data_IF_141861843644
#
_entry.id   IF_141861843644
#
_cell.length_a   1.000
_cell.length_b   1.000
_cell.length_c   1.000
_cell.angle_alpha   90.00
_cell.angle_beta   90.00
_cell.angle_gamma   90.00
#
_symmetry.space_group_name_H-M   'P 1'
#
loop_
_entity.id
_entity.type
_entity.pdbx_description
1 polymer ?
#
# COMPACT_ATOMS: atom_id res chain seq x y z
N UNK A 1 -2.75 9.47 14.98
CA UNK A 1 -1.99 7.89 14.19
C UNK A 1 -0.83 8.27 13.60
N UNK A 2 0.53 7.33 12.92
CA UNK A 2 1.13 7.58 11.88
C UNK A 2 0.89 6.25 10.74
N UNK A 3 0.81 6.69 9.70
CA UNK A 3 -0.13 6.02 8.66
C UNK A 3 1.32 6.15 7.84
N UNK A 4 1.38 5.01 7.12
CA UNK A 4 2.27 4.27 6.18
C UNK A 4 1.49 3.82 4.77
N UNK A 5 1.65 4.89 3.51
CA UNK A 5 0.36 4.47 2.33
C UNK A 5 1.29 4.01 1.51
N UNK A 6 1.26 2.93 0.53
CA UNK A 6 1.85 2.42 -0.40
C UNK A 6 1.68 3.30 -1.64
N UNK A 7 2.72 2.95 -2.63
CA UNK A 7 2.37 4.29 -3.99
C UNK A 7 1.81 3.39 -5.09
N UNK A 8 2.52 2.04 -5.68
CA UNK A 8 2.11 1.37 -6.34
C UNK A 8 1.11 0.35 -6.18
N UNK A 9 -0.02 -0.12 -6.72
CA UNK A 9 -1.65 -0.05 -7.03
C UNK A 9 -2.16 0.08 -5.63
N UNK A 10 -1.92 1.08 -5.26
CA UNK A 10 -2.23 1.40 -4.02
C UNK A 10 -3.30 2.88 -4.10
N UNK A 11 -2.34 3.71 -4.18
CA UNK A 11 -2.71 5.35 -5.15
C UNK A 11 -2.54 5.60 -6.41
N UNK A 12 -1.83 3.94 -7.59
CA UNK A 12 -1.53 4.54 -8.77
C UNK A 12 -2.29 2.96 -9.32
N UNK A 13 -2.56 2.71 -10.52
CA UNK A 13 -2.74 1.35 -11.43
C UNK A 13 -1.81 1.13 -11.52
N UNK A 14 -0.21 0.84 -11.30
CA UNK A 14 0.99 0.53 -11.99
C UNK A 14 0.57 -1.08 -12.58
N UNK A 15 0.21 -1.91 -11.90
CA UNK A 15 0.03 -3.17 -12.80
C UNK A 15 -0.79 -2.78 -13.89
N UNK A 16 -1.73 -2.31 -13.99
CA UNK A 16 -3.09 -2.30 -15.21
C UNK A 16 -2.21 -1.43 -16.35
N UNK A 17 -1.36 -0.58 -16.07
CA UNK A 17 -0.87 -0.16 -17.37
C UNK A 17 0.47 -1.30 -17.44
N UNK A 18 1.37 -1.67 -16.75
CA UNK A 18 1.99 -2.86 -16.94
C UNK A 18 1.87 -3.65 -17.78
N UNK A 19 0.36 -4.58 -16.97
CA UNK A 19 -0.16 -5.70 -18.61
C UNK A 19 -0.91 -5.08 -19.71
N UNK A 20 -1.20 -3.85 -19.64
CA UNK A 20 -1.30 -3.44 -21.30
C UNK A 20 -0.40 -2.79 -21.88
N UNK A 21 0.81 -2.55 -21.33
CA UNK A 21 1.93 -2.57 -21.97
C UNK A 21 2.60 -4.00 -22.47
N UNK A 22 2.47 -4.70 -21.96
CA UNK A 22 3.28 -5.65 -21.76
C UNK A 22 2.64 -6.07 -23.13
N UNK A 23 0.86 -6.10 -23.38
CA UNK A 23 0.23 -6.17 -24.46
C UNK A 23 0.26 -5.13 -25.57
N UNK A 24 0.60 -4.12 -25.57
CA UNK A 24 0.53 -3.44 -26.71
C UNK A 24 2.22 -3.96 -27.48
N UNK A 25 3.07 -4.15 -26.86
CA UNK A 25 4.54 -4.44 -26.93
C UNK A 25 4.38 -6.31 -28.01
N UNK A 26 3.52 -6.68 -27.55
CA UNK A 26 3.70 -8.26 -28.25
C UNK A 26 4.60 -9.07 -27.25
N UNK A 27 4.60 -8.77 -26.31
CA UNK A 27 5.07 -9.55 -25.17
C UNK A 27 4.05 -11.04 -24.75
N UNK A 28 3.11 -10.59 -24.77
CA UNK A 28 1.36 -11.50 -24.45
C UNK A 28 0.67 -11.36 -25.55
N UNK A 29 -0.20 -12.21 -26.09
CA UNK A 29 -1.36 -12.03 -26.82
C UNK A 29 -2.47 -10.82 -26.44
N UNK A 30 -2.44 -10.96 -25.36
CA UNK A 30 -3.96 -10.03 -24.53
C UNK A 30 -4.03 -10.31 -23.22
N UNK A 31 -4.85 -9.17 -22.48
CA UNK A 31 -4.68 -9.07 -21.08
C UNK A 31 -4.78 -10.34 -20.27
N UNK A 32 -4.40 -10.11 -19.08
CA UNK A 32 -4.37 -11.31 -18.39
C UNK A 32 -4.59 -10.47 -16.83
N UNK A 33 -5.29 -10.98 -15.93
CA UNK A 33 -5.28 -10.15 -14.47
C UNK A 33 -4.20 -11.22 -13.60
N UNK A 34 -3.39 -10.55 -13.44
CA UNK A 34 -2.33 -10.68 -12.35
C UNK A 34 -2.68 -11.07 -10.94
N UNK A 35 -2.35 -12.64 -10.73
CA UNK A 35 -2.72 -13.17 -9.80
C UNK A 35 -1.38 -13.71 -8.79
N UNK A 36 -0.24 -13.12 -9.06
CA UNK A 36 0.63 -13.09 -8.34
C UNK A 36 1.63 -11.87 -8.42
N UNK A 37 1.93 -11.27 -6.96
CA UNK A 37 2.18 -9.91 -6.56
C UNK A 37 3.39 -10.10 -7.15
N UNK A 38 4.44 -11.18 -7.70
CA UNK A 38 5.94 -11.07 -8.54
C UNK A 38 6.19 -11.41 -9.74
N UNK A 39 5.95 -10.50 -10.36
CA UNK A 39 5.64 -10.39 -12.12
C UNK A 39 6.24 -11.77 -12.69
N UNK A 40 7.74 -11.45 -11.97
CA UNK A 40 8.59 -12.69 -12.83
C UNK A 40 7.97 -14.01 -12.60
N UNK A 41 7.61 -14.24 -11.33
CA UNK A 41 7.12 -15.60 -10.98
C UNK A 41 5.62 -15.43 -11.73
N UNK A 42 4.97 -14.87 -12.01
CA UNK A 42 3.50 -14.68 -12.74
C UNK A 42 3.69 -15.17 -14.31
N UNK A 43 4.87 -13.93 -14.98
CA UNK A 43 5.07 -14.64 -16.50
C UNK A 43 6.02 -15.42 -16.56
N UNK A 44 6.82 -16.59 -15.42
CA UNK A 44 6.90 -17.93 -15.55
C UNK A 44 6.09 -19.03 -15.74
N UNK A 45 4.74 -19.19 -15.10
CA UNK A 45 3.81 -19.34 -15.21
C UNK A 45 2.94 -19.18 -16.09
N UNK A 46 2.52 -18.27 -16.80
CA UNK A 46 1.14 -17.73 -17.01
C UNK A 46 1.18 -16.12 -18.23
N UNK A 47 1.11 -16.68 -19.53
CA UNK A 47 1.95 -17.50 -19.99
C UNK A 47 3.15 -17.97 -19.79
N UNK A 48 3.21 -19.21 -19.91
CA UNK A 48 5.53 -19.38 -19.26
C UNK A 48 6.32 -18.91 -20.88
N UNK A 49 6.99 -17.60 -20.11
CA UNK A 49 7.84 -17.23 -20.59
C UNK A 49 9.25 -17.73 -20.57
N UNK A 50 10.14 -17.59 -21.08
CA UNK A 50 11.37 -18.10 -20.90
C UNK A 50 11.98 -16.76 -19.83
N UNK A 51 12.96 -17.12 -18.77
CA UNK A 51 13.86 -16.13 -18.16
C UNK A 51 14.38 -15.22 -18.22
N UNK A 52 14.40 -15.31 -20.02
CA UNK A 52 15.10 -14.48 -20.92
C UNK A 52 14.29 -13.03 -21.18
N UNK A 53 12.90 -14.07 -21.77
CA UNK A 53 11.70 -13.20 -22.19
C UNK A 53 11.12 -12.16 -20.71
N UNK A 54 11.22 -12.90 -19.77
CA UNK A 54 10.41 -12.14 -18.36
C UNK A 54 11.13 -10.66 -17.98
N UNK A 55 12.48 -11.21 -18.17
CA UNK A 55 13.71 -9.71 -17.99
C UNK A 55 13.61 -9.14 -18.76
N UNK A 56 13.78 -9.12 -20.28
CA UNK A 56 13.74 -8.07 -20.90
C UNK A 56 12.15 -7.73 -21.25
N UNK A 57 10.97 -7.82 -21.26
CA UNK A 57 9.66 -7.63 -20.79
C UNK A 57 9.64 -6.48 -19.78
N UNK A 58 10.21 -6.92 -18.68
CA UNK A 58 10.12 -6.34 -17.27
C UNK A 58 11.10 -4.72 -17.25
N UNK A 59 12.35 -5.71 -17.91
CA UNK A 59 13.06 -4.48 -18.39
C UNK A 59 12.36 -3.52 -18.89
N UNK A 60 11.97 -4.28 -20.47
CA UNK A 60 11.92 -2.39 -21.57
C UNK A 60 10.37 -2.27 -20.87
N UNK A 61 9.95 -2.62 -20.01
CA UNK A 61 8.52 -1.68 -19.68
C UNK A 61 9.33 -0.95 -18.47
N UNK A 62 9.69 -1.29 -17.62
CA UNK A 62 10.02 -0.11 -16.24
C UNK A 62 11.37 0.66 -16.64
N UNK A 63 11.91 0.43 -17.58
CA UNK A 63 12.99 1.71 -18.28
C UNK A 63 12.47 2.47 -19.59
N UNK A 64 11.31 2.08 -19.89
CA UNK A 64 10.85 2.76 -20.86
C UNK A 64 10.21 4.47 -20.21
N UNK A 65 10.87 5.36 -21.20
CA UNK A 65 11.02 6.70 -20.28
C UNK A 65 9.81 7.43 -19.84
N UNK A 66 9.66 7.57 -18.49
CA UNK A 66 8.62 8.06 -18.39
C UNK A 66 7.48 6.98 -17.55
N UNK A 67 7.29 5.83 -17.94
CA UNK A 67 6.80 4.74 -16.95
C UNK A 67 6.04 4.80 -15.80
N UNK A 68 7.16 5.35 -14.73
CA UNK A 68 6.53 5.46 -13.62
C UNK A 68 6.14 6.63 -13.39
N UNK A 69 6.44 7.89 -14.41
CA UNK A 69 5.97 9.17 -14.26
C UNK A 69 4.68 9.14 -14.62
N UNK A 70 4.05 8.28 -15.70
CA UNK A 70 2.74 8.42 -15.95
C UNK A 70 1.84 7.25 -15.89
N UNK A 71 2.00 6.74 -14.47
CA UNK A 71 1.17 5.81 -14.13
C UNK A 71 0.03 6.65 -13.49
N UNK A 72 -1.61 6.07 -14.17
CA UNK A 72 -2.60 6.94 -13.93
C UNK A 72 -2.70 7.05 -12.16
N UNK A 73 -3.48 7.83 -11.58
CA UNK A 73 -3.87 8.06 -9.97
C UNK A 73 -5.21 7.43 -9.87
N UNK A 74 -5.25 6.81 -8.97
CA UNK A 74 -6.37 5.55 -8.41
C UNK A 74 -7.68 7.18 -7.99
N UNK A 75 -8.85 6.78 -8.45
CA UNK A 75 -10.17 7.55 -8.47
C UNK A 75 -10.38 8.23 -6.89
N UNK A 76 -10.30 9.06 -6.38
CA UNK A 76 -10.53 9.69 -4.80
C UNK A 76 -9.26 9.54 -3.74
N UNK A 77 -8.16 9.10 -4.76
CA UNK A 77 -6.78 8.96 -4.12
C UNK A 77 -6.12 10.28 -2.74
N UNK A 78 -5.86 11.50 -3.93
CA UNK A 78 -5.90 12.65 -3.38
C UNK A 78 -6.63 13.16 -2.91
N UNK A 79 -7.88 13.37 -2.43
CA UNK A 79 -9.39 13.74 -1.15
C UNK A 79 -8.75 12.92 0.27
N UNK A 80 -8.35 11.48 -0.02
CA UNK A 80 -8.28 11.08 1.03
C UNK A 80 -7.05 11.27 1.79
N UNK A 81 -6.16 10.82 0.86
CA UNK A 81 -4.50 11.52 1.47
C UNK A 81 -4.80 12.82 1.78
N UNK A 82 -4.97 13.44 1.20
CA UNK A 82 -5.48 15.11 1.46
C UNK A 82 -6.23 15.06 3.08
N UNK A 83 -7.13 14.46 3.23
CA UNK A 83 -7.61 14.74 4.72
C UNK A 83 -7.16 13.80 5.60
N UNK A 84 -6.36 12.65 5.12
CA UNK A 84 -5.60 12.01 5.74
C UNK A 84 -4.26 12.75 6.42
N UNK A 85 -3.75 13.70 5.56
CA UNK A 85 -2.24 14.55 5.99
C UNK A 85 -3.14 15.30 6.86
N UNK A 86 -4.34 16.10 7.16
CA UNK A 86 -4.80 17.12 7.80
C UNK A 86 -4.95 16.48 9.67
N UNK A 87 -5.20 15.25 9.36
CA UNK A 87 -5.96 14.81 10.74
C UNK A 87 -4.81 14.05 10.95
N UNK A 88 -3.80 13.05 10.77
CA UNK A 88 -2.81 12.12 10.61
C UNK A 88 -1.53 12.29 10.12
N UNK A 89 -0.61 11.93 10.96
CA UNK A 89 1.33 11.67 10.42
C UNK A 89 1.27 11.18 9.34
N UNK A 90 1.33 11.32 8.09
CA UNK A 90 1.08 10.34 7.14
C UNK A 90 2.43 10.50 6.07
N UNK A 91 2.47 9.29 5.89
CA UNK A 91 3.97 9.13 5.06
C UNK A 91 4.00 8.35 3.88
N UNK A 92 4.66 8.43 2.25
CA UNK A 92 4.29 7.56 1.22
C UNK A 92 5.52 6.26 1.74
N UNK A 93 5.20 4.91 1.93
CA UNK A 93 6.48 4.61 1.75
C UNK A 93 6.27 3.52 0.63
N UNK A 94 7.31 3.66 -0.38
CA UNK A 94 7.56 2.91 -1.49
C UNK A 94 8.49 2.13 -2.01
N UNK A 95 8.62 1.23 -2.58
CA UNK A 95 10.01 0.43 -3.09
C UNK A 95 10.51 0.75 -4.37
N UNK A 96 11.40 1.26 -4.29
CA UNK A 96 12.10 1.58 -5.92
C UNK A 96 12.35 0.53 -6.40
N UNK A 97 12.34 0.27 -8.09
CA UNK A 97 12.92 -0.78 -8.73
C UNK A 97 14.28 -0.38 -8.93
N UNK A 98 14.98 -1.02 -8.47
CA UNK A 98 16.52 -1.04 -8.49
C UNK A 98 17.14 -1.33 -9.60
N UNK A 99 16.47 -1.85 -10.50
CA UNK A 99 17.82 -1.78 -12.02
C UNK A 99 17.24 -0.62 -12.54
N UNK A 100 16.28 0.43 -12.28
CA UNK A 100 16.30 1.71 -13.00
C UNK A 100 16.40 2.31 -11.74
N UNK A 101 18.24 3.34 -12.11
CA UNK A 101 18.13 4.40 -11.36
C UNK A 101 17.72 5.58 -11.21
N UNK A 102 17.11 5.97 -11.84
CA UNK A 102 16.16 6.64 -11.81
C UNK A 102 14.52 6.83 -11.54
N UNK A 103 14.16 5.66 -11.18
CA UNK A 103 12.64 5.25 -10.44
C UNK A 103 12.91 6.03 -9.31
N UNK A 104 13.57 6.28 -8.10
CA UNK A 104 13.53 7.31 -7.59
C UNK A 104 13.01 8.69 -7.54
N UNK A 105 14.13 8.96 -8.70
CA UNK A 105 13.48 10.54 -9.32
C UNK A 105 11.70 10.57 -10.20
N UNK A 106 12.09 9.57 -10.98
CA UNK A 106 10.57 9.02 -11.31
C UNK A 106 8.83 9.53 -10.50
N UNK A 107 9.33 8.44 -9.38
CA UNK A 107 8.06 8.26 -8.52
C UNK A 107 8.31 10.14 -7.72
N UNK A 108 9.65 10.35 -7.18
CA UNK A 108 9.32 11.77 -6.68
C UNK A 108 8.51 12.84 -7.32
N UNK A 109 9.12 12.98 -8.66
CA UNK A 109 8.19 13.79 -9.96
C UNK A 109 6.42 13.16 -9.59
N UNK A 110 5.96 11.70 -9.95
CA UNK A 110 4.75 11.70 -9.71
C UNK A 110 4.07 12.28 -8.93
N UNK A 111 4.81 12.04 -7.15
CA UNK A 111 4.25 12.48 -6.14
C UNK A 111 4.05 13.72 -6.24
N UNK A 112 4.70 14.96 -6.67
CA UNK A 112 4.74 16.53 -7.00
C UNK A 112 3.58 16.84 -7.68
N UNK A 113 3.04 16.26 -8.87
CA UNK A 113 2.38 15.92 -9.95
C UNK A 113 0.76 15.94 -9.26
N UNK A 114 0.46 14.84 -8.41
CA UNK A 114 -0.59 14.68 -7.70
C UNK A 114 -1.10 14.60 -6.33
N UNK A 115 0.12 15.28 -5.57
CA UNK A 115 0.19 15.15 -4.25
C UNK A 115 1.16 16.40 -3.94
N UNK A 116 1.08 17.60 -4.44
CA UNK A 116 2.07 18.86 -4.23
C UNK A 116 2.24 19.06 -2.58
N UNK A 117 0.73 18.62 -1.92
CA UNK A 117 0.66 19.06 -0.42
C UNK A 117 1.30 18.52 0.13
N UNK A 118 2.36 17.38 -0.25
CA UNK A 118 3.31 16.75 0.84
C UNK A 118 4.09 16.89 0.82
N UNK A 119 5.48 17.08 2.01
CA UNK A 119 6.35 17.18 1.73
C UNK A 119 7.30 16.44 1.52
N UNK A 120 8.60 16.55 1.47
CA UNK A 120 10.23 15.84 0.95
C UNK A 120 10.15 14.93 2.31
N UNK A 121 10.10 14.84 3.65
CA UNK A 121 10.07 14.36 4.89
C UNK A 121 8.91 13.44 5.11
N UNK A 122 7.87 13.18 3.82
CA UNK A 122 6.71 12.55 4.36
C UNK A 122 6.96 11.52 3.47
N UNK A 123 8.20 10.93 2.84
CA UNK A 123 8.56 10.46 1.68
C UNK A 123 9.56 8.84 1.79
N UNK A 124 9.46 7.85 2.09
CA UNK A 124 9.89 6.66 2.34
C UNK A 124 10.40 5.96 1.36
N UNK A 125 12.05 6.12 0.71
CA UNK A 125 11.90 4.77 0.18
C UNK A 125 12.53 3.41 0.88
N UNK A 126 11.87 2.51 0.84
CA UNK A 126 12.08 0.86 1.50
C UNK A 126 11.64 -0.54 0.91
N UNK A 127 11.82 -1.14 1.02
CA UNK A 127 11.73 -2.61 0.33
C UNK A 127 11.15 -3.35 1.21
N UNK A 128 10.92 -3.33 2.72
CA UNK A 128 10.86 -4.16 3.76
C UNK A 128 9.69 -3.51 4.65
N UNK A 129 8.77 -2.54 4.42
CA UNK A 129 8.08 -1.73 4.96
C UNK A 129 7.51 -2.24 6.51
N UNK A 130 7.78 -3.62 6.93
CA UNK A 130 7.22 -3.89 8.14
C UNK A 130 8.21 -3.52 9.27
N UNK A 131 9.24 -3.11 8.70
CA UNK A 131 10.28 -2.54 9.63
C UNK A 131 10.10 -0.90 9.98
N UNK A 132 9.00 -0.60 9.32
CA UNK A 132 8.58 0.86 9.85
C UNK A 132 7.82 0.67 11.07
N UNK A 133 7.76 1.76 12.08
CA UNK A 133 7.23 1.64 13.10
C UNK A 133 5.99 2.63 12.89
N UNK A 134 4.58 2.28 12.76
CA UNK A 134 3.76 3.11 12.97
C UNK A 134 2.50 2.18 13.57
N UNK A 135 1.16 3.56 13.29
CA UNK A 135 0.03 2.82 13.72
C UNK A 135 -0.86 1.99 12.82
N UNK A 136 -0.74 2.23 11.50
CA UNK A 136 -1.72 1.62 10.38
C UNK A 136 -0.33 1.79 9.29
N UNK A 137 -0.67 0.60 8.23
CA UNK A 137 -0.34 0.28 6.82
C UNK A 137 -1.26 0.03 5.75
N UNK A 138 -1.16 0.86 4.93
CA UNK A 138 -2.08 0.98 3.56
C UNK A 138 -1.14 0.03 2.58
N UNK A 139 -1.85 -1.12 2.19
CA UNK A 139 -0.74 -1.56 0.79
C UNK A 139 -0.93 -2.40 0.55
N UNK A 140 -1.06 -3.30 -0.62
CA UNK A 140 -1.44 -4.13 -1.15
C UNK A 140 -0.78 -5.50 -1.48
N UNK A 141 0.55 -5.32 -0.68
CA UNK A 141 1.58 -6.21 -1.42
C UNK A 141 1.11 -7.37 0.45
N UNK A 142 0.85 -9.34 0.14
CA UNK A 142 0.43 -9.77 1.13
C UNK A 142 1.75 -9.90 1.95
N UNK A 143 3.16 -9.72 1.79
CA UNK A 143 4.08 -10.09 2.92
C UNK A 143 4.36 -8.50 3.62
N UNK A 144 4.25 -7.64 3.05
CA UNK A 144 3.94 -6.46 4.00
C UNK A 144 2.62 -6.81 5.03
N UNK A 145 1.69 -6.73 4.54
CA UNK A 145 -0.16 -7.11 5.70
C UNK A 145 0.35 -7.77 6.20
N UNK A 146 0.66 -9.52 6.27
CA UNK A 146 0.96 -10.50 7.13
C UNK A 146 2.39 -10.34 8.20
N UNK A 147 3.17 -9.11 7.95
CA UNK A 147 4.15 -8.54 9.04
C UNK A 147 4.66 -7.47 9.21
N UNK A 148 3.55 -6.51 9.20
CA UNK A 148 3.39 -5.46 9.97
C UNK A 148 2.95 -5.14 11.06
N UNK A 149 3.30 -4.81 12.31
CA UNK A 149 2.77 -5.19 13.86
C UNK A 149 1.75 -4.08 13.54
N UNK A 150 1.78 -3.09 13.16
CA UNK A 150 -0.26 -2.21 13.04
C UNK A 150 -1.22 -2.78 12.45
N UNK A 151 -1.83 -1.76 12.35
CA UNK A 151 -3.15 -2.24 11.72
C UNK A 151 -3.20 -2.40 10.10
N UNK A 152 -3.48 -3.44 9.75
CA UNK A 152 -3.43 -3.21 8.16
C UNK A 152 -4.69 -3.03 7.34
N UNK A 153 -4.59 -2.13 6.44
CA UNK A 153 -5.66 -1.91 5.44
C UNK A 153 -5.28 -2.50 3.82
N UNK A 154 -5.66 -3.76 3.61
CA UNK A 154 -5.04 -4.48 2.62
C UNK A 154 -6.00 -3.37 1.03
N UNK A 155 -5.66 -3.14 0.28
CA UNK A 155 -5.94 -2.84 -1.12
C UNK A 155 -5.80 -3.98 -1.91
N UNK A 156 -7.48 -4.06 -2.19
CA UNK A 156 -7.65 -5.41 -2.95
C UNK A 156 -7.22 -5.66 -4.20
N UNK A 157 -6.80 -6.56 -4.47
CA UNK A 157 -5.96 -7.18 -5.68
C UNK A 157 -5.93 -8.62 -5.83
N UNK A 158 -6.07 -9.20 -7.35
CA UNK A 158 -6.22 -10.70 -7.79
C UNK A 158 -5.10 -11.82 -6.66
N UNK A 159 -3.80 -10.86 -6.40
CA UNK A 159 -2.94 -12.23 -5.63
C UNK A 159 -2.92 -11.91 -4.03
N UNK A 160 -3.93 -11.06 -3.70
CA UNK A 160 -4.11 -11.15 -2.25
C UNK A 160 -5.29 -12.02 -1.17
N UNK A 161 -6.03 -12.18 -2.26
CA UNK A 161 -7.75 -12.50 -1.74
C UNK A 161 -7.65 -13.64 -0.30
N UNK A 162 -6.32 -14.04 -0.10
CA UNK A 162 -6.52 -15.15 0.68
C UNK A 162 -5.59 -14.34 2.08
N UNK A 163 -5.49 -13.25 2.23
CA UNK A 163 -4.48 -12.59 2.91
C UNK A 163 -5.42 -12.09 3.92
N UNK A 164 -5.09 -12.36 5.33
CA UNK A 164 -6.21 -11.59 6.57
C UNK A 164 -5.30 -10.01 6.70
N UNK A 165 -6.01 -9.15 6.79
CA UNK A 165 -5.97 -7.82 7.23
C UNK A 165 -7.01 -7.80 8.06
N UNK A 166 -6.72 -6.30 8.71
CA UNK A 166 -7.65 -5.49 9.53
C UNK A 166 -8.86 -5.09 8.82
N UNK A 167 -8.57 -4.52 7.68
CA UNK A 167 -9.38 -3.98 6.24
C UNK A 167 -9.20 -4.36 5.56
N UNK A 168 -10.04 -4.85 4.08
CA UNK A 168 -9.84 -4.75 3.04
C UNK A 168 -10.94 -3.82 2.29
N UNK A 169 -9.76 -2.99 1.16
CA UNK A 169 -10.80 -1.96 0.61
C UNK A 169 -10.22 -2.31 -0.78
N UNK A 170 -11.43 -1.73 -1.53
CA UNK A 170 -11.11 -1.69 -2.96
C UNK A 170 -11.23 -0.35 -3.64
N UNK A 171 -11.32 1.21 -3.27
CA UNK A 171 -11.10 2.20 -3.78
C UNK A 171 -10.56 3.40 -2.26
N UNK A 172 -10.48 4.23 -2.46
CA UNK A 172 -10.20 5.71 -1.42
C UNK A 172 -11.54 5.98 -0.94
N UNK A 173 -12.67 5.54 -1.09
CA UNK A 173 -13.97 5.87 -0.46
C UNK A 173 -13.92 5.14 1.11
N UNK A 174 -13.86 3.88 1.06
CA UNK A 174 -13.69 2.72 2.14
C UNK A 174 -12.53 3.43 2.53
N UNK A 175 -11.41 3.50 2.19
CA UNK A 175 -10.28 4.27 3.19
C UNK A 175 -10.60 4.77 4.12
N UNK A 176 -11.27 6.48 3.42
CA UNK A 176 -11.57 7.57 4.62
C UNK A 176 -13.06 7.08 5.34
N UNK A 177 -13.92 6.17 4.94
CA UNK A 177 -15.02 5.75 5.78
C UNK A 177 -14.54 4.95 7.06
N UNK A 178 -13.49 3.84 6.82
CA UNK A 178 -12.98 3.58 7.89
C UNK A 178 -12.30 4.25 8.89
N UNK A 179 -11.51 5.16 8.58
CA UNK A 179 -10.96 6.34 9.34
C UNK A 179 -11.36 7.29 9.74
N UNK A 180 -12.57 7.63 9.43
CA UNK A 180 -14.05 8.61 9.91
C UNK A 180 -14.40 7.74 11.01
N UNK A 181 -15.02 6.68 10.64
CA UNK A 181 -15.83 5.62 11.28
C UNK A 181 -15.13 4.67 12.87
N UNK A 182 -14.16 4.32 12.18
CA UNK A 182 -13.80 3.42 12.90
C UNK A 182 -12.54 3.69 13.86
N UNK A 183 -11.96 4.90 13.67
CA UNK A 183 -11.07 6.11 14.48
C UNK A 183 -11.82 7.28 14.36
N UNK A 184 -12.88 7.60 14.73
CA UNK A 184 -13.60 8.72 15.18
C UNK A 184 -13.75 8.58 16.75
N UNK A 185 -13.85 10.09 17.38
CA UNK A 185 -14.10 9.88 19.05
C UNK A 185 -14.61 9.20 19.30
N UNK A 186 -15.70 8.35 19.33
CA UNK A 186 -16.59 7.74 19.99
C UNK A 186 -16.07 6.12 20.51
N UNK A 187 -16.01 5.80 19.06
CA UNK A 187 -14.86 4.74 19.41
C UNK A 187 -13.77 4.43 18.45
N UNK A 188 -13.09 3.06 18.88
CA UNK A 188 -11.24 3.74 18.51
C UNK A 188 -10.48 2.15 18.92
N UNK A 189 -9.35 2.20 17.80
CA UNK A 189 -8.48 1.40 17.94
C UNK A 189 -7.57 1.79 18.89
N UNK A 190 -6.76 0.74 20.05
CA UNK A 190 -5.83 1.08 21.31
C UNK A 190 -4.79 -0.04 21.33
N UNK A 191 -3.65 0.41 21.33
CA UNK A 191 -2.83 -0.37 21.24
C UNK A 191 -2.06 -0.45 22.88
N UNK A 192 -2.12 -1.54 22.77
CA UNK A 192 -1.81 -2.61 24.63
C UNK A 192 -0.39 -1.79 24.51
N UNK A 193 0.33 -1.47 25.67
CA UNK A 193 1.94 -1.17 25.81
C UNK A 193 2.95 -2.07 26.53
N UNK A 194 1.77 -3.14 26.76
CA UNK A 194 2.61 -4.44 27.48
C UNK A 194 2.69 -5.63 26.95
N UNK A 195 1.70 -5.89 25.44
CA UNK A 195 1.83 -6.77 24.53
C UNK A 195 2.07 -6.45 23.00
N UNK A 196 1.43 -5.13 22.73
CA UNK A 196 1.62 -4.73 21.60
C UNK A 196 0.33 -5.16 20.87
N UNK A 197 -0.57 -5.87 20.96
CA UNK A 197 -1.95 -6.04 20.17
C UNK A 197 -2.80 -4.85 20.38
N UNK A 198 -3.51 -4.78 18.86
CA UNK A 198 -4.29 -3.43 18.77
C UNK A 198 -5.55 -4.32 19.13
N UNK A 199 -6.47 -3.62 19.83
CA UNK A 199 -7.57 -3.69 20.32
C UNK A 199 -8.65 -2.51 19.73
N UNK A 200 -10.41 -3.05 19.18
CA UNK A 200 -11.03 -2.41 19.16
C UNK A 200 -11.96 -1.80 20.11
N UNK A 201 -12.58 -0.71 20.58
CA UNK A 201 -13.70 -0.68 21.90
C UNK A 201 -14.64 0.41 20.95
N UNK A 202 -15.62 0.09 21.33
CA UNK A 202 -17.14 0.62 20.54
C UNK A 202 -17.42 2.20 21.31
N UNK A 203 -17.08 2.08 22.21
CA UNK A 203 -17.69 2.99 23.41
C UNK A 203 -16.45 3.52 24.64
N UNK A 204 -16.83 4.63 25.10
CA UNK A 204 -16.13 5.34 26.16
C UNK A 204 -16.35 4.44 27.09
N UNK A 205 -16.10 3.70 28.04
CA UNK A 205 -16.20 2.75 28.93
C UNK A 205 -14.92 3.17 30.18
N UNK A 206 -15.18 3.27 31.11
CA UNK A 206 -13.62 3.73 31.73
C UNK A 206 -13.21 2.05 32.13
N UNK A 207 -12.10 1.91 32.04
CA UNK A 207 -11.55 0.57 32.25
C UNK A 207 -11.11 0.00 31.53
N UNK A 208 -10.95 0.29 29.99
CA UNK A 208 -10.18 -0.99 29.23
C UNK A 208 -9.14 -1.40 29.34
N UNK A 209 -9.41 -2.44 29.90
CA UNK A 209 -7.82 -3.66 29.80
C UNK A 209 -7.92 -4.84 28.28
N UNK A 210 -6.29 -5.22 27.83
CA UNK A 210 -6.38 -5.51 26.82
C UNK A 210 -6.57 -7.10 27.17
N UNK A 211 -7.43 -7.76 26.13
CA UNK A 211 -8.45 -8.28 26.25
C UNK A 211 -7.28 -10.03 26.19
N UNK A 212 -5.84 -9.35 25.68
CA UNK A 212 -5.34 -10.43 25.31
C UNK A 212 -4.20 -11.10 26.57
N UNK A 213 -3.68 -9.60 27.81
CA UNK A 213 -3.24 -9.79 28.49
C UNK A 213 -3.11 -9.61 29.88
N UNK A 214 -4.28 -8.86 30.03
CA UNK A 214 -5.15 -8.42 31.15
C UNK A 214 -4.52 -6.62 31.42
N UNK A 215 -3.58 -6.00 31.13
CA UNK A 215 -2.93 -4.99 30.72
C UNK A 215 -4.13 -3.66 30.72
N UNK A 216 -4.15 -2.81 31.69
CA UNK A 216 -4.94 -1.74 31.77
C UNK A 216 -3.72 -0.88 30.91
N UNK A 217 -2.23 -0.85 30.71
CA UNK A 217 -1.55 0.22 30.18
C UNK A 217 -1.92 -0.16 27.93
N UNK A 218 -2.92 0.74 27.79
CA UNK A 218 -3.15 0.76 27.16
C UNK A 218 -3.50 2.55 25.92
N UNK A 219 -2.96 2.88 24.72
CA UNK A 219 -3.14 3.78 24.35
C UNK A 219 -3.70 3.66 23.14
N UNK A 220 -4.88 5.54 23.40
CA UNK A 220 -5.59 5.18 22.26
C UNK A 220 -4.51 5.65 20.64
N UNK A 221 -4.93 5.26 19.59
CA UNK A 221 -4.21 5.21 18.53
C UNK A 221 -4.70 7.06 17.91
#
# INVERSE_FOLDING_TARGET
MRIYIDIDDCLNDMKEVFIQRAVDLGYIDTYREIECWDLTKFFKSNPPLSDEKVTDMINNIFLSNNFWLNIPLKEGAVEAVKWLNNNHKIYLATSPWYPDPDCMKYKVQWIEKYFSFLKTDQLIFISKKWLLEGDIIIDDKPITIEKFKGITIIFDQPYNQKINANYRVNNWERVLKIMQEDFSKTGGYYKCLKCGHYLFYEVTVDNFCCYYCGSFKIKRL
#
